data_IF_486472531089
#
_entry.id   IF_486472531089
#
_cell.length_a   1.000
_cell.length_b   1.000
_cell.length_c   1.000
_cell.angle_alpha   90.00
_cell.angle_beta   90.00
_cell.angle_gamma   90.00
#
_symmetry.space_group_name_H-M   'P 1'
#
loop_
_entity.id
_entity.type
_entity.pdbx_description
1 polymer ?
2 non-polymer ?
3 non-polymer ?
4 water ?
#
# COMPACT_ATOMS: atom_id res chain seq x y z
N UNK A 16 -3.81 19.52 3.97
CA UNK A 16 -2.56 18.91 4.42
C UNK A 16 -1.50 18.99 3.31
N UNK A 17 -0.83 20.14 3.22
CA UNK A 17 0.18 20.43 2.20
C UNK A 17 1.50 19.73 2.47
N UNK A 18 1.54 18.83 3.45
CA UNK A 18 2.77 18.12 3.78
C UNK A 18 3.33 17.39 2.57
N UNK A 19 2.52 16.52 1.97
CA UNK A 19 3.04 15.61 0.96
C UNK A 19 3.32 16.29 -0.38
N UNK A 20 2.95 17.57 -0.52
CA UNK A 20 3.09 18.27 -1.79
C UNK A 20 4.55 18.40 -2.24
N UNK A 21 5.50 18.35 -1.31
CA UNK A 21 6.90 18.58 -1.65
C UNK A 21 7.78 17.38 -1.32
N UNK A 22 7.18 16.19 -1.24
CA UNK A 22 7.95 14.97 -1.07
C UNK A 22 8.91 14.76 -2.24
N UNK A 23 10.18 14.50 -1.92
CA UNK A 23 11.22 14.35 -2.93
C UNK A 23 11.77 12.93 -3.05
N UNK A 24 11.49 12.06 -2.08
CA UNK A 24 12.00 10.70 -2.11
C UNK A 24 10.88 9.75 -1.72
N UNK A 25 11.07 8.48 -2.05
CA UNK A 25 10.10 7.47 -1.68
C UNK A 25 9.53 6.70 -2.85
N UNK A 26 9.05 5.50 -2.56
CA UNK A 26 8.31 4.72 -3.54
C UNK A 26 6.99 4.31 -2.91
N UNK A 27 5.96 4.14 -3.74
CA UNK A 27 4.58 4.00 -3.26
C UNK A 27 3.91 2.89 -4.06
N UNK A 28 3.22 1.99 -3.36
CA UNK A 28 2.59 0.84 -3.99
C UNK A 28 1.14 0.73 -3.54
N UNK A 29 0.30 0.21 -4.44
CA UNK A 29 -1.07 -0.19 -4.11
C UNK A 29 -1.05 -1.56 -3.46
N UNK A 30 -1.84 -1.74 -2.40
CA UNK A 30 -2.11 -3.06 -1.82
C UNK A 30 -3.60 -3.32 -1.96
N UNK A 31 -3.95 -4.46 -2.55
CA UNK A 31 -5.35 -4.89 -2.63
C UNK A 31 -5.53 -6.07 -1.69
N UNK A 32 -6.38 -5.91 -0.69
CA UNK A 32 -6.63 -6.95 0.30
C UNK A 32 -7.97 -7.61 0.02
N UNK A 33 -7.99 -8.95 -0.09
CA UNK A 33 -9.27 -9.63 -0.27
C UNK A 33 -10.16 -9.52 0.96
N UNK A 34 -9.60 -9.25 2.14
CA UNK A 34 -10.35 -9.34 3.39
C UNK A 34 -10.18 -8.09 4.25
N UNK A 35 -11.30 -7.54 4.72
CA UNK A 35 -11.23 -6.45 5.70
C UNK A 35 -10.75 -6.95 7.05
N UNK A 36 -11.04 -8.21 7.39
CA UNK A 36 -10.50 -8.77 8.63
C UNK A 36 -8.97 -8.75 8.62
N UNK A 37 -8.36 -8.97 7.45
CA UNK A 37 -6.90 -8.90 7.36
C UNK A 37 -6.39 -7.47 7.56
N UNK A 38 -7.14 -6.47 7.09
CA UNK A 38 -6.78 -5.08 7.40
C UNK A 38 -6.77 -4.87 8.90
N UNK A 39 -7.82 -5.34 9.58
CA UNK A 39 -7.88 -5.22 11.04
C UNK A 39 -6.66 -5.87 11.69
N UNK A 40 -6.29 -7.08 11.26
CA UNK A 40 -5.16 -7.77 11.87
C UNK A 40 -3.86 -7.02 11.60
N UNK A 41 -3.74 -6.45 10.39
CA UNK A 41 -2.54 -5.69 10.04
C UNK A 41 -2.39 -4.47 10.95
N UNK A 42 -3.50 -3.81 11.25
CA UNK A 42 -3.47 -2.63 12.11
C UNK A 42 -3.14 -3.03 13.54
N UNK A 43 -3.66 -4.17 13.99
CA UNK A 43 -3.44 -4.60 15.36
C UNK A 43 -1.99 -5.00 15.58
N UNK A 44 -1.40 -5.71 14.62
CA UNK A 44 -0.09 -6.30 14.81
C UNK A 44 1.01 -5.63 14.01
N UNK A 45 0.68 -4.61 13.21
CA UNK A 45 1.67 -3.85 12.45
C UNK A 45 2.49 -4.75 11.53
N UNK A 46 1.80 -5.64 10.81
CA UNK A 46 2.42 -6.56 9.87
C UNK A 46 1.57 -6.66 8.62
N UNK A 47 2.20 -7.10 7.54
CA UNK A 47 1.50 -7.43 6.30
C UNK A 47 2.24 -8.58 5.62
N UNK A 48 1.56 -9.19 4.66
CA UNK A 48 2.12 -10.21 3.78
C UNK A 48 1.36 -10.14 2.46
N UNK A 49 2.08 -10.14 1.34
CA UNK A 49 1.49 -10.14 0.01
C UNK A 49 1.54 -11.54 -0.57
N UNK A 50 1.32 -11.66 -1.88
CA UNK A 50 1.55 -12.91 -2.60
C UNK A 50 3.05 -13.13 -2.77
N UNK A 51 3.42 -14.28 -3.33
CA UNK A 51 4.84 -14.53 -3.58
C UNK A 51 5.43 -13.48 -4.51
N UNK A 52 4.74 -13.19 -5.62
CA UNK A 52 5.24 -12.17 -6.54
C UNK A 52 5.17 -10.78 -5.92
N UNK A 53 4.11 -10.48 -5.16
CA UNK A 53 4.01 -9.17 -4.54
C UNK A 53 5.07 -8.97 -3.47
N UNK A 54 5.31 -9.99 -2.65
CA UNK A 54 6.37 -9.89 -1.64
C UNK A 54 7.72 -9.61 -2.28
N UNK A 55 8.02 -10.28 -3.40
CA UNK A 55 9.31 -10.08 -4.07
C UNK A 55 9.46 -8.65 -4.56
N UNK A 56 8.38 -8.08 -5.11
CA UNK A 56 8.44 -6.70 -5.60
C UNK A 56 8.65 -5.71 -4.46
N UNK A 57 7.90 -5.86 -3.36
CA UNK A 57 8.04 -4.94 -2.24
C UNK A 57 9.40 -5.09 -1.56
N UNK A 58 9.88 -6.33 -1.43
CA UNK A 58 11.20 -6.57 -0.84
C UNK A 58 12.29 -5.86 -1.65
N UNK A 59 12.27 -6.04 -2.97
CA UNK A 59 13.25 -5.38 -3.84
C UNK A 59 13.23 -3.87 -3.65
N UNK A 60 12.04 -3.27 -3.63
CA UNK A 60 11.94 -1.83 -3.47
C UNK A 60 12.43 -1.38 -2.10
N UNK A 61 12.03 -2.09 -1.04
CA UNK A 61 12.48 -1.70 0.29
C UNK A 61 13.99 -1.81 0.42
N UNK A 62 14.57 -2.89 -0.09
CA UNK A 62 16.00 -3.12 0.08
C UNK A 62 16.84 -2.13 -0.72
N UNK A 63 16.44 -1.86 -1.97
CA UNK A 63 17.20 -0.90 -2.77
C UNK A 63 17.08 0.51 -2.21
N UNK A 64 16.00 0.78 -1.47
CA UNK A 64 15.83 2.08 -0.85
C UNK A 64 16.87 2.30 0.25
N UNK A 65 17.27 1.22 0.93
CA UNK A 65 18.34 1.24 1.93
C UNK A 65 18.13 2.34 2.96
N UNK A 66 16.86 2.59 3.30
CA UNK A 66 16.54 3.60 4.28
C UNK A 66 16.74 5.03 3.83
N UNK A 67 16.87 5.28 2.53
CA UNK A 67 17.04 6.64 2.02
C UNK A 67 15.73 7.37 1.78
N UNK A 68 14.59 6.69 1.93
CA UNK A 68 13.28 7.29 1.77
C UNK A 68 12.24 6.27 2.18
N UNK A 69 10.97 6.67 2.25
CA UNK A 69 9.93 5.73 2.69
C UNK A 69 9.40 4.88 1.54
N UNK A 70 8.91 3.69 1.90
CA UNK A 70 8.05 2.90 1.02
C UNK A 70 6.66 2.96 1.63
N UNK A 71 5.72 3.61 0.93
CA UNK A 71 4.34 3.73 1.39
C UNK A 71 3.45 2.74 0.65
N UNK A 72 2.42 2.29 1.35
CA UNK A 72 1.45 1.32 0.86
C UNK A 72 0.07 1.93 0.99
N UNK A 73 -0.67 1.97 -0.12
CA UNK A 73 -2.02 2.51 -0.16
C UNK A 73 -3.00 1.35 -0.22
N UNK A 74 -3.78 1.15 0.85
CA UNK A 74 -4.57 -0.07 1.01
C UNK A 74 -6.01 0.11 0.53
N UNK A 75 -6.55 -0.94 -0.10
CA UNK A 75 -7.95 -0.99 -0.54
C UNK A 75 -8.43 -2.43 -0.53
N UNK A 76 -9.58 -2.68 0.08
CA UNK A 76 -10.18 -4.02 0.05
C UNK A 76 -10.91 -4.22 -1.27
N UNK A 77 -10.68 -5.37 -1.91
CA UNK A 77 -11.33 -5.70 -3.17
C UNK A 77 -12.84 -5.56 -3.08
N UNK A 78 -13.41 -4.89 -4.08
CA UNK A 78 -14.85 -4.73 -4.17
C UNK A 78 -15.44 -3.73 -3.21
N UNK A 79 -14.63 -3.09 -2.37
CA UNK A 79 -15.19 -2.25 -1.31
C UNK A 79 -15.58 -0.86 -1.79
N UNK A 80 -14.99 -0.38 -2.88
CA UNK A 80 -15.30 0.95 -3.36
C UNK A 80 -14.54 2.08 -2.71
N UNK A 81 -13.57 1.78 -1.85
CA UNK A 81 -12.85 2.85 -1.17
C UNK A 81 -11.47 2.35 -0.78
N UNK A 82 -10.55 3.30 -0.60
CA UNK A 82 -9.31 2.97 0.08
C UNK A 82 -9.54 3.03 1.59
N UNK A 83 -8.74 2.29 2.35
CA UNK A 83 -8.95 2.22 3.79
C UNK A 83 -7.76 2.70 4.62
N UNK A 84 -6.65 3.07 4.00
CA UNK A 84 -5.59 3.69 4.76
C UNK A 84 -4.26 3.63 4.04
N UNK A 85 -3.24 4.05 4.77
CA UNK A 85 -1.87 4.17 4.28
C UNK A 85 -0.94 3.65 5.37
N UNK A 86 0.04 2.83 4.98
CA UNK A 86 1.07 2.37 5.90
C UNK A 86 2.43 2.53 5.26
N UNK A 87 3.46 2.62 6.10
CA UNK A 87 4.84 2.62 5.64
C UNK A 87 5.43 1.24 5.88
N UNK A 88 6.10 0.70 4.85
CA UNK A 88 6.95 -0.48 5.02
C UNK A 88 8.01 -0.20 6.06
N UNK A 89 8.15 -1.07 7.07
CA UNK A 89 9.18 -0.85 8.09
C UNK A 89 10.18 -1.99 8.21
N UNK A 90 10.18 -2.96 7.30
CA UNK A 90 11.21 -4.00 7.30
C UNK A 90 11.23 -4.70 5.95
N UNK A 91 12.33 -5.41 5.71
CA UNK A 91 12.39 -6.31 4.57
C UNK A 91 11.47 -7.50 4.81
N UNK A 92 11.26 -8.28 3.77
CA UNK A 92 10.33 -9.40 3.88
C UNK A 92 11.05 -10.56 4.56
N UNK A 93 10.41 -11.11 5.59
CA UNK A 93 10.84 -12.36 6.21
C UNK A 93 9.97 -13.45 5.60
N UNK A 94 10.59 -14.31 4.79
CA UNK A 94 9.87 -15.40 4.14
C UNK A 94 9.72 -16.63 5.03
N UNK A 95 10.42 -16.68 6.17
CA UNK A 95 10.41 -17.85 7.05
C UNK A 95 9.32 -17.67 8.09
N UNK A 96 8.09 -17.97 7.69
CA UNK A 96 6.97 -17.77 8.59
C UNK A 96 6.00 -18.94 8.55
N UNK A 97 5.19 -18.98 9.60
CA UNK A 97 4.04 -19.85 9.68
C UNK A 97 3.08 -19.56 8.54
N UNK A 98 2.44 -20.61 8.02
CA UNK A 98 1.37 -20.42 7.05
C UNK A 98 0.05 -20.15 7.76
N UNK A 99 -0.96 -19.74 6.99
CA UNK A 99 -2.31 -19.70 7.52
C UNK A 99 -2.65 -18.52 8.40
N UNK A 100 -1.85 -17.45 8.36
CA UNK A 100 -2.15 -16.27 9.16
C UNK A 100 -3.22 -15.42 8.48
N UNK A 101 -3.28 -15.44 7.16
CA UNK A 101 -4.03 -14.47 6.37
C UNK A 101 -5.22 -15.15 5.69
N UNK A 102 -5.97 -14.37 4.91
CA UNK A 102 -7.26 -14.85 4.40
C UNK A 102 -7.13 -16.04 3.46
N UNK A 103 -5.99 -16.23 2.80
CA UNK A 103 -5.74 -17.47 2.08
C UNK A 103 -4.61 -18.21 2.78
N UNK A 104 -4.84 -19.49 3.11
CA UNK A 104 -3.93 -20.21 4.00
C UNK A 104 -2.52 -20.31 3.44
N UNK A 105 -2.37 -20.33 2.11
CA UNK A 105 -1.06 -20.63 1.54
C UNK A 105 -0.05 -19.50 1.73
N UNK A 106 -0.50 -18.26 1.94
CA UNK A 106 0.45 -17.15 1.98
C UNK A 106 1.35 -17.26 3.21
N UNK A 107 2.66 -17.30 2.98
CA UNK A 107 3.67 -17.17 4.02
C UNK A 107 4.51 -15.93 3.74
N UNK A 108 5.18 -15.45 4.78
CA UNK A 108 5.93 -14.23 4.66
C UNK A 108 5.39 -13.16 5.57
N UNK A 109 6.22 -12.17 5.89
CA UNK A 109 5.80 -11.12 6.79
C UNK A 109 6.78 -9.98 6.69
N UNK A 110 6.26 -8.76 6.75
CA UNK A 110 7.09 -7.60 6.95
C UNK A 110 6.34 -6.63 7.85
N UNK A 111 7.10 -5.79 8.54
CA UNK A 111 6.53 -4.81 9.45
C UNK A 111 5.96 -3.63 8.68
N UNK A 112 4.90 -3.04 9.22
CA UNK A 112 4.34 -1.81 8.70
C UNK A 112 3.99 -0.89 9.85
N UNK A 113 3.92 0.40 9.54
CA UNK A 113 3.45 1.41 10.47
C UNK A 113 2.29 2.13 9.81
N UNK A 114 1.10 1.99 10.37
CA UNK A 114 -0.06 2.64 9.78
C UNK A 114 -0.02 4.14 10.08
N UNK A 115 -0.15 4.96 9.05
CA UNK A 115 -0.16 6.40 9.26
C UNK A 115 -1.53 7.03 8.99
N UNK A 116 -2.37 6.43 8.16
CA UNK A 116 -3.77 6.82 8.05
C UNK A 116 -4.63 5.57 8.09
N UNK A 117 -5.66 5.57 8.93
CA UNK A 117 -6.70 4.54 8.92
C UNK A 117 -8.01 5.29 8.71
N UNK A 118 -8.49 5.31 7.47
CA UNK A 118 -9.68 6.09 7.15
C UNK A 118 -10.19 5.68 5.78
N UNK A 119 -11.51 5.65 5.65
CA UNK A 119 -12.16 5.24 4.41
C UNK A 119 -12.26 6.43 3.48
N UNK A 120 -11.69 6.30 2.29
CA UNK A 120 -11.72 7.36 1.29
C UNK A 120 -12.36 6.79 0.03
N UNK A 121 -13.52 7.30 -0.39
CA UNK A 121 -14.20 6.72 -1.56
C UNK A 121 -13.36 6.81 -2.82
N UNK A 122 -13.47 5.77 -3.65
CA UNK A 122 -12.77 5.78 -4.93
C UNK A 122 -13.10 7.02 -5.74
N UNK A 123 -14.30 7.57 -5.58
CA UNK A 123 -14.68 8.76 -6.33
C UNK A 123 -13.73 9.93 -6.07
N UNK A 124 -13.07 9.95 -4.91
CA UNK A 124 -12.15 11.04 -4.58
C UNK A 124 -10.80 10.90 -5.26
N UNK A 125 -10.46 9.70 -5.73
CA UNK A 125 -9.13 9.37 -6.20
C UNK A 125 -9.08 8.99 -7.67
N UNK A 126 -10.22 8.69 -8.28
CA UNK A 126 -10.31 8.16 -9.63
C UNK A 126 -9.68 9.07 -10.68
N UNK A 127 -9.59 10.37 -10.40
CA UNK A 127 -9.08 11.29 -11.41
C UNK A 127 -7.56 11.22 -11.55
N UNK A 128 -6.87 10.54 -10.64
CA UNK A 128 -5.42 10.41 -10.70
C UNK A 128 -5.09 9.19 -11.55
N UNK A 129 -4.38 9.41 -12.67
CA UNK A 129 -4.04 8.34 -13.59
C UNK A 129 -2.55 8.00 -13.51
N UNK A 130 -2.23 6.73 -13.79
CA UNK A 130 -0.87 6.23 -13.67
C UNK A 130 -0.26 6.08 -15.06
N UNK A 131 0.72 6.94 -15.37
CA UNK A 131 1.32 6.93 -16.70
C UNK A 131 2.18 5.69 -16.94
N UNK A 132 2.56 4.97 -15.88
CA UNK A 132 3.25 3.69 -16.01
C UNK A 132 2.30 2.51 -16.17
N UNK A 133 0.98 2.73 -16.10
CA UNK A 133 -0.02 1.68 -16.23
C UNK A 133 -1.11 2.12 -17.22
N UNK A 134 -0.70 2.44 -18.44
CA UNK A 134 -1.63 2.74 -19.54
C UNK A 134 -2.58 3.90 -19.21
N UNK A 135 -2.12 4.82 -18.36
CA UNK A 135 -2.90 5.98 -17.90
C UNK A 135 -4.20 5.55 -17.23
N UNK A 136 -4.23 4.36 -16.63
CA UNK A 136 -5.42 3.92 -15.93
C UNK A 136 -5.58 4.64 -14.60
N UNK A 137 -6.82 4.80 -14.13
CA UNK A 137 -7.05 5.42 -12.82
C UNK A 137 -6.35 4.62 -11.73
N UNK A 138 -5.84 5.33 -10.73
CA UNK A 138 -5.17 4.67 -9.62
C UNK A 138 -6.13 3.72 -8.89
N UNK A 139 -7.43 3.95 -9.02
CA UNK A 139 -8.45 3.11 -8.40
C UNK A 139 -8.70 1.82 -9.16
N UNK A 140 -8.09 1.63 -10.32
CA UNK A 140 -8.23 0.39 -11.07
C UNK A 140 -6.95 -0.42 -11.06
N UNK A 141 -6.19 -0.33 -9.97
CA UNK A 141 -4.90 -0.98 -9.87
C UNK A 141 -5.02 -2.39 -9.29
N UNK A 142 -4.03 -3.22 -9.60
CA UNK A 142 -3.89 -4.55 -9.02
C UNK A 142 -2.92 -4.49 -7.84
N UNK A 143 -2.89 -5.56 -7.05
CA UNK A 143 -1.99 -5.62 -5.90
C UNK A 143 -0.53 -5.39 -6.32
N UNK A 144 0.16 -4.54 -5.54
CA UNK A 144 1.55 -4.09 -5.69
C UNK A 144 1.82 -3.33 -6.98
N UNK A 145 0.78 -2.79 -7.62
CA UNK A 145 1.00 -1.79 -8.66
C UNK A 145 1.77 -0.61 -8.08
N UNK A 146 2.88 -0.22 -8.73
CA UNK A 146 3.64 0.93 -8.25
C UNK A 146 3.05 2.23 -8.80
N UNK A 147 3.11 3.28 -7.98
CA UNK A 147 2.52 4.58 -8.28
C UNK A 147 3.67 5.57 -8.49
N UNK A 148 3.74 6.27 -9.62
CA UNK A 148 4.76 7.31 -9.77
C UNK A 148 4.66 8.34 -8.65
N UNK A 149 5.82 8.84 -8.21
CA UNK A 149 5.85 9.66 -7.01
C UNK A 149 4.97 10.90 -7.15
N UNK A 150 4.95 11.53 -8.32
CA UNK A 150 4.17 12.75 -8.44
C UNK A 150 2.67 12.47 -8.35
N UNK A 151 2.23 11.28 -8.78
CA UNK A 151 0.84 10.90 -8.62
C UNK A 151 0.57 10.44 -7.19
N UNK A 152 1.54 9.73 -6.59
CA UNK A 152 1.38 9.30 -5.20
C UNK A 152 1.22 10.49 -4.26
N UNK A 153 1.94 11.58 -4.53
CA UNK A 153 1.80 12.77 -3.70
C UNK A 153 0.38 13.31 -3.75
N UNK A 154 -0.27 13.23 -4.92
CA UNK A 154 -1.64 13.70 -5.05
C UNK A 154 -2.61 12.80 -4.30
N UNK A 155 -2.41 11.48 -4.36
CA UNK A 155 -3.22 10.55 -3.58
C UNK A 155 -3.06 10.82 -2.09
N UNK A 156 -1.81 10.98 -1.64
CA UNK A 156 -1.56 11.14 -0.22
C UNK A 156 -2.19 12.43 0.30
N UNK A 157 -2.12 13.51 -0.47
CA UNK A 157 -2.76 14.76 -0.05
C UNK A 157 -4.25 14.58 0.13
N UNK A 158 -4.89 13.86 -0.79
CA UNK A 158 -6.33 13.67 -0.73
C UNK A 158 -6.72 12.79 0.46
N UNK A 159 -6.00 11.68 0.66
CA UNK A 159 -6.29 10.81 1.80
C UNK A 159 -6.08 11.57 3.11
N UNK A 160 -5.00 12.34 3.19
CA UNK A 160 -4.70 13.04 4.44
C UNK A 160 -5.73 14.10 4.76
N UNK A 161 -6.29 14.74 3.73
CA UNK A 161 -7.21 15.85 3.92
C UNK A 161 -8.67 15.41 4.00
N UNK A 162 -9.00 14.18 3.62
CA UNK A 162 -10.40 13.79 3.55
C UNK A 162 -11.01 13.68 4.95
N UNK A 163 -12.26 14.11 5.07
CA UNK A 163 -12.99 14.02 6.33
C UNK A 163 -14.46 13.71 6.06
X LIG B 1 -3.18 -9.96 -2.59
X LIG B 1 -3.28 -10.07 -1.07
X LIG B 1 -3.34 -10.27 1.82
X LIG B 1 -4.59 -10.14 -0.33
X LIG B 1 -3.29 -10.38 3.34
X LIG B 1 -2.05 -10.10 -0.34
X LIG B 1 -2.09 -10.20 1.08
X LIG B 1 -4.60 -10.23 1.10
X LIG B 1 -5.63 -10.12 -0.90
X LIG C 1 -5.58 -8.45 -6.91
X LIG C 1 -4.68 -7.58 -7.66
X LIG C 1 -6.77 -7.71 -6.58
X LIG C 1 -4.90 -8.94 -5.71
X LIG C 1 -5.92 -9.58 -7.78
X LIG D 1 -6.64 -11.93 16.94
X LIG D 1 -7.23 -10.81 16.22
X LIG D 1 -5.32 -11.54 17.45
X LIG D 1 -6.52 -13.10 16.08
X LIG D 1 -7.49 -12.26 18.08
X LIG E 1 -14.68 2.81 -9.21
X LIG E 1 -13.79 3.96 -9.11
X LIG E 1 -16.06 3.28 -9.28
X LIG E 1 -14.34 2.06 -10.42
X LIG E 1 -14.55 1.92 -8.05
X LIG F 1 -12.66 -1.56 -5.54
X LIG F 1 -12.09 -0.52 -6.40
X LIG F 1 -12.74 -1.10 -4.15
X LIG F 1 -13.99 -1.94 -5.99
X LIG F 1 -11.75 -2.69 -5.54
X LIG G 1 -11.55 -5.02 -7.42
X LIG G 1 -10.86 -4.07 -8.29
X LIG G 1 -11.02 -4.84 -6.07
X LIG G 1 -13.00 -4.78 -7.49
X LIG G 1 -11.24 -6.42 -7.77
#
# INVERSE_FOLDING_TARGET
MGSSYHHHHHHSSGENLYFQHMKHGRVFIIKSYSEDDIHRSIKYNIWCSTEHGNKRLDAAYRSMNGKGPVYLLFSVNGSGHFCGVAEMKSAVDYNTCAGVWSQDKWKGRFDVRWIFVKDVPNSQLRHIRLENNENKPVTNSRDTQEVPLEKAKQVLKIIASYKHTTS
I4S C01 C02 C05 C07 C09 N03 N04 N06 O08
SO4 S O1 O2 O3 O4
SO4 S O1 O2 O3 O4
SO4 S O1 O2 O3 O4
SO4 S O1 O2 O3 O4
SO4 S O1 O2 O3 O4
#
